data_IF_671573395782
#
_entry.id   IF_671573395782
#
_cell.length_a   1.000
_cell.length_b   1.000
_cell.length_c   1.000
_cell.angle_alpha   90.00
_cell.angle_beta   90.00
_cell.angle_gamma   90.00
#
_symmetry.space_group_name_H-M   'P 1'
#
loop_
_entity.id
_entity.type
_entity.pdbx_description
1 polymer ?
#
# COMPACT_ATOMS: atom_id res chain seq x y z
N UNK A 1 -0.25 20.68 -6.14
CA UNK A 1 0.19 19.27 -6.80
C UNK A 1 0.62 18.51 -5.89
N UNK A 2 -0.19 16.83 -5.14
CA UNK A 2 -0.12 16.32 -4.34
C UNK A 2 1.47 15.37 -4.68
N UNK A 3 2.01 15.09 -3.64
CA UNK A 3 3.68 14.22 -3.80
C UNK A 3 3.10 13.25 -2.85
N UNK A 4 3.52 11.89 -3.91
CA UNK A 4 3.68 10.53 -3.01
C UNK A 4 4.72 10.20 -2.61
N UNK A 5 5.03 9.67 -1.71
CA UNK A 5 6.53 9.45 -0.94
C UNK A 5 6.65 7.99 -0.93
N UNK A 6 7.40 7.52 -1.82
CA UNK A 6 7.42 5.75 -1.81
C UNK A 6 9.01 5.38 -0.67
N UNK A 7 8.89 4.96 0.65
CA UNK A 7 9.35 4.21 1.63
C UNK A 7 9.74 2.15 0.97
N UNK A 8 10.80 2.17 -0.13
CA UNK A 8 10.85 1.34 -0.67
C UNK A 8 10.43 1.04 -2.01
N UNK A 9 11.16 0.92 -2.84
CA UNK A 9 10.77 0.54 -4.44
C UNK A 9 11.31 -0.92 -4.95
N UNK A 10 10.26 -1.75 -4.44
CA UNK A 10 10.32 -3.20 -5.10
C UNK A 10 8.86 -3.11 -5.92
N UNK A 11 8.72 -4.29 -5.92
CA UNK A 11 7.05 -4.48 -6.72
C UNK A 11 6.32 -3.91 -6.92
N UNK A 12 6.04 -3.66 -5.41
CA UNK A 12 4.63 -2.99 -5.59
C UNK A 12 4.73 -1.50 -5.74
N UNK A 13 6.41 -0.81 -4.72
CA UNK A 13 6.00 0.80 -4.88
C UNK A 13 7.06 1.00 -5.99
N UNK A 14 7.33 -0.06 -6.89
CA UNK A 14 7.43 0.77 -8.12
C UNK A 14 6.33 0.79 -9.24
N UNK A 15 5.27 -0.33 -8.95
CA UNK A 15 4.22 -0.26 -9.49
C UNK A 15 3.60 1.15 -9.22
N UNK A 16 3.51 1.06 -7.69
CA UNK A 16 2.02 2.64 -7.69
C UNK A 16 3.00 3.78 -7.77
N UNK A 17 4.57 3.89 -8.23
CA UNK A 17 4.70 4.95 -8.37
C UNK A 17 4.36 5.43 -10.02
N UNK A 18 4.45 4.43 -10.88
CA UNK A 18 3.95 4.15 -12.49
C UNK A 18 2.77 4.49 -12.39
N UNK A 19 1.75 4.65 -11.47
CA UNK A 19 0.37 4.64 -11.39
C UNK A 19 0.15 5.92 -10.72
N UNK A 20 0.89 6.43 -10.38
CA UNK A 20 0.83 7.87 -9.69
C UNK A 20 1.45 8.75 -10.52
N UNK A 21 2.57 8.66 -11.64
CA UNK A 21 2.96 9.83 -12.28
C UNK A 21 1.69 9.50 -13.41
N UNK A 22 1.03 8.53 -13.62
CA UNK A 22 0.84 8.26 -14.92
C UNK A 22 -1.31 9.29 -14.64
N UNK A 23 -1.15 9.39 -13.10
CA UNK A 23 -2.63 9.94 -12.04
C UNK A 23 -2.45 11.30 -11.77
N UNK A 24 -1.33 11.82 -12.49
CA UNK A 24 -0.40 13.00 -12.52
C UNK A 24 0.48 13.68 -11.42
N UNK A 25 0.68 12.89 -10.15
CA UNK A 25 0.82 12.86 -8.81
C UNK A 25 2.32 13.36 -8.87
N UNK A 26 3.43 14.26 -8.21
CA UNK A 26 4.41 13.85 -7.89
C UNK A 26 4.99 12.82 -7.12
N UNK A 27 6.35 12.24 -7.42
CA UNK A 27 6.48 11.13 -7.08
C UNK A 27 8.33 11.18 -6.47
N UNK A 28 8.24 10.81 -5.26
CA UNK A 28 9.58 10.54 -4.87
C UNK A 28 9.88 9.05 -4.23
N UNK A 29 10.83 8.56 -4.95
CA UNK A 29 11.22 7.45 -4.71
C UNK A 29 12.20 7.21 -3.70
N UNK A 30 11.99 6.18 -2.94
CA UNK A 30 13.36 5.98 -2.09
C UNK A 30 13.28 4.21 -1.50
N UNK A 31 14.88 3.87 -1.25
CA UNK A 31 15.04 2.59 -0.98
C UNK A 31 16.01 2.16 0.30
N UNK A 32 16.67 0.87 0.45
CA UNK A 32 17.38 1.20 1.57
C UNK A 32 19.20 1.33 0.46
N UNK A 33 18.82 1.29 -0.58
CA UNK A 33 20.45 0.64 -1.37
C UNK A 33 20.87 2.17 -1.82
N UNK A 34 20.27 3.54 -1.92
CA UNK A 34 20.31 4.70 -1.89
C UNK A 34 19.85 5.14 -3.44
N UNK A 35 19.59 6.32 -3.16
CA UNK A 35 18.90 6.87 -4.83
C UNK A 35 19.45 6.95 -6.08
N UNK A 36 20.90 6.54 -6.32
CA UNK A 36 21.64 6.37 -6.86
C UNK A 36 21.10 4.75 -8.00
N UNK A 37 20.60 4.40 -7.22
CA UNK A 37 20.32 2.29 -7.39
C UNK A 37 18.87 3.11 -8.30
N UNK A 38 18.30 3.99 -8.08
CA UNK A 38 16.80 3.97 -8.70
C UNK A 38 16.92 5.14 -9.62
N UNK A 39 18.16 5.55 -10.71
CA UNK A 39 18.15 6.17 -11.87
C UNK A 39 17.43 5.85 -12.98
N UNK A 40 17.32 4.40 -13.48
CA UNK A 40 16.25 4.19 -14.60
C UNK A 40 15.03 4.41 -14.30
N UNK A 41 14.56 3.83 -13.21
CA UNK A 41 13.40 3.87 -12.70
C UNK A 41 12.44 4.87 -12.62
N UNK A 42 13.52 6.49 -12.73
CA UNK A 42 13.40 7.36 -12.36
C UNK A 42 13.33 8.15 -13.63
N UNK A 43 14.07 7.90 -14.35
CA UNK A 43 14.35 8.22 -16.00
C UNK A 43 13.18 7.67 -16.52
N UNK A 44 12.57 6.54 -16.63
CA UNK A 44 11.67 5.71 -16.99
C UNK A 44 10.02 6.90 -16.33
N UNK A 45 10.23 7.22 -15.44
CA UNK A 45 9.00 7.88 -14.54
C UNK A 45 8.73 9.05 -15.47
N UNK A 46 10.18 9.56 -15.35
CA UNK A 46 10.16 11.28 -16.22
C UNK A 46 10.02 12.07 -15.29
N UNK A 47 9.77 13.36 -15.91
CA UNK A 47 9.70 14.74 -14.90
C UNK A 47 9.62 14.76 -13.26
N UNK A 48 8.01 13.71 -13.32
CA UNK A 48 7.21 13.76 -12.25
C UNK A 48 7.99 13.00 -10.97
N UNK A 49 9.09 12.15 -11.25
CA UNK A 49 9.55 11.49 -10.41
C UNK A 49 10.78 11.90 -10.02
N UNK A 50 11.42 11.43 -8.90
CA UNK A 50 13.13 11.78 -8.41
C UNK A 50 13.45 10.79 -7.39
N UNK A 51 14.38 10.54 -7.40
CA UNK A 51 14.90 9.89 -5.74
C UNK A 51 15.59 10.37 -4.81
N UNK A 52 15.69 9.75 -3.69
CA UNK A 52 15.38 10.53 -2.35
C UNK A 52 16.20 9.45 -1.59
N UNK A 53 16.58 9.55 -0.35
CA UNK A 53 16.36 8.71 0.65
C UNK A 53 15.44 8.45 1.30
N UNK A 54 15.21 7.68 2.36
CA UNK A 54 14.40 7.63 2.78
C UNK A 54 13.44 8.58 4.08
N UNK A 55 14.57 9.43 4.56
CA UNK A 55 13.71 11.04 5.16
C UNK A 55 13.45 11.59 4.20
N UNK A 56 14.09 11.74 3.14
CA UNK A 56 14.08 13.03 2.44
C UNK A 56 12.54 12.45 1.64
N UNK A 57 12.31 11.27 1.04
CA UNK A 57 11.21 10.79 1.23
C UNK A 57 9.46 11.06 2.04
N UNK A 58 10.17 10.72 3.08
CA UNK A 58 9.01 11.05 3.87
C UNK A 58 9.03 12.63 4.53
N UNK A 59 10.14 13.36 4.17
CA UNK A 59 9.68 14.81 4.52
C UNK A 59 8.97 15.26 3.27
N UNK A 60 9.25 15.10 2.08
CA UNK A 60 8.62 15.74 1.00
C UNK A 60 7.30 15.22 0.53
N UNK A 61 6.56 14.50 0.62
CA UNK A 61 5.12 13.50 0.79
C UNK A 61 4.67 14.41 1.55
N UNK A 62 2.90 14.12 0.69
CA UNK A 62 1.92 14.63 1.50
C UNK A 62 1.18 13.14 1.36
N UNK A 63 1.36 12.13 1.01
CA UNK A 63 0.87 10.29 0.96
C UNK A 63 2.14 9.65 0.99
N UNK A 64 2.56 8.70 1.86
CA UNK A 64 3.89 8.09 2.42
C UNK A 64 3.46 6.52 2.04
N UNK A 65 3.61 6.11 0.92
CA UNK A 65 3.49 4.51 0.59
C UNK A 65 4.81 3.89 1.67
N UNK A 66 4.65 2.91 2.57
CA UNK A 66 5.77 2.25 3.35
C UNK A 66 5.35 0.92 3.00
N UNK A 67 6.40 -0.04 1.85
CA UNK A 67 6.93 -1.01 1.29
C UNK A 67 7.96 -1.49 1.14
N UNK A 68 8.53 -1.75 2.55
CA UNK A 68 9.31 -2.54 2.83
C UNK A 68 9.14 -3.50 3.76
N UNK A 69 10.12 -4.72 3.60
CA UNK A 69 9.50 -5.97 4.43
C UNK A 69 9.08 -5.57 5.77
N UNK A 70 8.41 -6.45 6.42
CA UNK A 70 8.01 -5.95 8.05
C UNK A 70 8.65 -5.63 9.12
N UNK A 71 10.35 -6.57 9.24
CA UNK A 71 10.85 -6.38 9.74
C UNK A 71 11.88 -5.33 9.86
N UNK A 72 11.42 -4.45 8.70
CA UNK A 72 12.08 -3.30 8.48
C UNK A 72 11.24 -2.22 8.73
N UNK A 73 10.59 -2.03 9.01
CA UNK A 73 10.00 -0.90 9.08
C UNK A 73 9.88 -0.17 10.38
N UNK A 74 10.30 -0.95 11.75
CA UNK A 74 11.23 -0.04 12.57
C UNK A 74 12.11 1.08 12.54
N UNK A 75 13.16 0.60 11.07
CA UNK A 75 14.00 1.65 10.80
C UNK A 75 13.45 2.55 9.97
N UNK A 76 12.54 3.31 10.01
CA UNK A 76 12.39 4.16 9.43
C UNK A 76 11.79 5.11 10.33
N UNK A 77 12.44 6.31 9.71
CA UNK A 77 11.93 7.56 11.06
C UNK A 77 11.24 8.19 11.30
N UNK A 78 10.81 7.73 12.26
CA UNK A 78 8.76 8.40 12.38
C UNK A 78 8.34 9.48 12.63
N UNK A 79 9.38 10.84 12.88
CA UNK A 79 9.36 12.33 13.18
C UNK A 79 8.72 12.97 12.10
N UNK A 80 9.67 12.34 10.78
CA UNK A 80 9.29 13.16 9.68
C UNK A 80 7.74 12.32 8.96
N UNK A 81 7.11 11.76 9.36
CA UNK A 81 5.94 10.89 9.25
C UNK A 81 4.44 11.43 10.07
N UNK A 82 5.07 12.08 11.02
CA UNK A 82 4.21 12.53 12.08
C UNK A 82 3.26 13.91 11.42
N UNK A 83 1.60 13.51 11.71
CA UNK A 83 0.51 14.25 10.96
C UNK A 83 0.53 13.73 9.56
N UNK A 84 1.52 12.92 8.89
CA UNK A 84 1.16 12.81 7.25
C UNK A 84 0.04 11.32 7.30
N UNK A 85 -0.58 10.86 5.75
CA UNK A 85 -1.07 9.50 5.35
C UNK A 85 -0.08 8.77 5.24
N UNK A 86 -0.11 7.47 6.00
CA UNK A 86 0.94 6.41 6.01
C UNK A 86 0.05 5.41 5.27
N UNK A 87 0.33 4.86 4.04
CA UNK A 87 -0.17 3.78 3.56
C UNK A 87 0.69 2.58 3.70
N UNK A 88 0.30 1.55 4.51
CA UNK A 88 0.60 0.17 4.78
C UNK A 88 0.33 -0.40 3.75
N UNK A 89 1.57 -1.02 2.73
CA UNK A 89 1.97 -2.27 2.36
C UNK A 89 1.82 -3.73 2.84
N UNK A 90 2.62 -3.80 4.04
CA UNK A 90 2.81 -4.68 4.52
C UNK A 90 1.98 -6.39 4.75
N UNK A 91 2.58 -7.28 4.57
CA UNK A 91 2.12 -8.89 4.93
C UNK A 91 3.13 -9.20 6.06
N UNK A 92 3.05 -10.05 6.90
CA UNK A 92 3.74 -11.14 7.67
C UNK A 92 4.23 -12.09 7.28
N UNK A 93 5.58 -12.66 7.04
CA UNK A 93 5.53 -13.40 5.99
C UNK A 93 6.93 -14.15 7.50
N UNK A 94 6.76 -15.47 8.42
CA UNK A 94 7.64 -15.66 9.38
C UNK A 94 9.19 -15.96 8.58
N UNK A 95 9.24 -15.66 7.10
CA UNK A 95 10.64 -16.73 6.84
C UNK A 95 11.46 -15.24 6.47
N UNK A 96 10.65 -14.37 6.11
CA UNK A 96 10.94 -13.28 5.97
C UNK A 96 11.58 -12.39 6.94
N UNK A 97 10.61 -12.38 7.97
CA UNK A 97 10.43 -11.37 9.10
C UNK A 97 10.41 -11.64 10.38
N UNK A 98 10.82 -13.01 10.70
CA UNK A 98 10.95 -13.84 12.22
C UNK A 98 9.85 -13.93 12.59
N UNK A 99 9.66 -14.85 13.50
CA UNK A 99 8.45 -14.47 14.32
C UNK A 99 8.25 -13.73 15.08
N UNK A 100 7.14 -12.94 14.89
CA UNK A 100 6.74 -12.04 16.27
C UNK A 100 5.55 -12.65 16.32
N UNK A 101 5.70 -13.44 17.85
CA UNK A 101 4.40 -13.81 18.58
C UNK A 101 3.21 -12.98 18.46
N UNK A 102 2.94 -11.53 18.79
CA UNK A 102 1.68 -10.87 18.33
C UNK A 102 0.76 -11.05 17.58
N UNK A 103 1.62 -11.31 16.15
CA UNK A 103 0.85 -11.71 15.08
C UNK A 103 0.72 -13.11 15.10
N UNK A 104 1.27 -14.54 15.54
CA UNK A 104 1.54 -16.02 15.27
C UNK A 104 -0.10 -15.87 16.61
N UNK A 105 -0.32 -15.36 17.85
CA UNK A 105 -1.30 -15.63 18.52
C UNK A 105 -2.32 -14.56 18.59
N UNK A 106 -2.53 -13.69 17.53
CA UNK A 106 -3.33 -13.20 16.95
C UNK A 106 -3.54 -11.85 17.97
N UNK A 107 -3.13 -11.26 19.09
CA UNK A 107 -3.12 -10.43 19.70
C UNK A 107 -2.97 -8.39 19.12
N UNK A 108 -2.45 -8.63 17.96
CA UNK A 108 -2.32 -7.84 16.94
C UNK A 108 -2.57 -7.87 15.22
N UNK A 109 -2.69 -6.58 14.48
CA UNK A 109 -2.42 -6.72 13.20
C UNK A 109 -1.21 -5.96 12.64
N UNK A 110 -0.92 -6.79 11.57
CA UNK A 110 0.37 -5.56 10.82
C UNK A 110 0.25 -4.11 11.33
N UNK A 111 -1.24 -3.60 10.68
CA UNK A 111 -1.65 -2.28 10.64
C UNK A 111 -1.71 -1.84 12.01
N UNK A 112 -1.83 -2.62 13.08
CA UNK A 112 -1.23 -1.81 14.61
C UNK A 112 0.13 -1.78 14.68
N UNK A 113 0.58 -2.87 14.64
CA UNK A 113 2.02 -2.53 14.67
C UNK A 113 2.59 -1.68 14.36
N UNK A 114 2.43 -1.16 12.72
CA UNK A 114 2.98 0.05 11.88
C UNK A 114 1.95 1.60 13.03
N UNK A 115 0.83 1.46 13.34
CA UNK A 115 0.73 2.58 14.03
C UNK A 115 1.40 2.61 15.25
N UNK A 116 1.90 1.75 15.82
CA UNK A 116 1.81 1.96 17.31
C UNK A 116 3.87 2.89 16.87
N UNK A 117 4.68 1.99 15.86
CA UNK A 117 5.60 2.88 15.58
C UNK A 117 5.45 4.00 15.36
N UNK A 118 4.57 4.27 14.03
CA UNK A 118 4.19 5.58 13.60
C UNK A 118 3.22 6.36 14.42
N UNK A 119 3.28 6.47 15.80
CA UNK A 119 2.25 6.82 16.25
C UNK A 119 1.31 8.33 16.29
N UNK A 120 2.53 9.08 15.69
CA UNK A 120 2.43 10.29 15.32
C UNK A 120 1.91 10.65 14.00
N UNK A 121 1.88 9.26 13.40
CA UNK A 121 0.80 9.62 11.67
C UNK A 121 -0.07 8.90 11.95
N UNK A 122 -1.23 9.08 10.78
CA UNK A 122 -2.40 8.24 10.26
C UNK A 122 -2.32 7.11 9.64
N UNK A 123 -2.02 6.32 9.96
CA UNK A 123 -1.91 4.98 9.22
C UNK A 123 -2.72 4.09 8.52
N UNK A 124 -2.99 3.76 7.61
CA UNK A 124 -4.11 3.19 6.55
C UNK A 124 -3.43 2.06 5.40
N UNK A 125 -4.22 0.80 5.98
CA UNK A 125 -3.79 -0.21 5.08
C UNK A 125 -4.10 -0.41 3.72
N UNK A 126 -3.56 -0.51 2.88
CA UNK A 126 -3.71 -0.88 1.24
C UNK A 126 -2.93 -1.68 0.31
N UNK A 127 -3.05 -1.76 -0.65
CA UNK A 127 -2.21 -2.33 -1.71
C UNK A 127 -1.65 -4.32 -1.12
N UNK A 128 -1.94 -4.47 0.13
CA UNK A 128 -1.53 -5.55 0.82
C UNK A 128 -2.44 -6.54 0.25
N UNK A 129 -3.29 -6.86 -0.34
CA UNK A 129 -3.56 -7.68 -1.07
C UNK A 129 -4.06 -8.00 -2.54
N UNK A 130 -2.94 -7.22 -2.93
CA UNK A 130 -3.12 -7.39 -4.43
C UNK A 130 -1.75 -7.86 -5.38
N UNK A 131 -1.87 -8.72 -5.92
CA UNK A 131 0.14 -8.53 -6.33
C UNK A 131 0.22 -7.79 -7.72
N UNK A 132 1.37 -7.66 -7.26
CA UNK A 132 1.99 -6.25 -8.73
C UNK A 132 1.58 -6.25 -10.14
N UNK A 133 1.98 -7.21 -10.69
CA UNK A 133 1.46 -7.35 -12.14
C UNK A 133 -0.20 -7.36 -12.29
N UNK A 134 -1.24 -7.68 -11.16
CA UNK A 134 -2.52 -7.52 -11.69
C UNK A 134 -2.63 -5.76 -10.99
N UNK A 135 -1.99 -5.68 -10.40
CA UNK A 135 -2.12 -3.81 -10.02
C UNK A 135 -2.31 -2.80 -10.63
N UNK A 136 -0.20 -3.58 -11.67
CA UNK A 136 -0.41 -2.66 -12.95
C UNK A 136 -1.11 -2.53 -14.25
N UNK A 137 -1.89 -3.33 -14.25
CA UNK A 137 -3.24 -3.65 -15.26
C UNK A 137 -4.36 -4.02 -15.13
N UNK A 138 -5.13 -3.73 -14.20
CA UNK A 138 -6.54 -3.81 -13.66
C UNK A 138 -7.24 -2.66 -13.35
N UNK A 139 -5.96 -1.72 -13.17
CA UNK A 139 -6.61 0.13 -13.45
C UNK A 139 -7.71 0.29 -14.35
N UNK A 140 -8.59 0.97 -13.97
CA UNK A 140 -9.73 1.39 -14.72
C UNK A 140 -10.04 2.77 -14.43
N UNK A 141 -10.43 3.61 -15.46
CA UNK A 141 -10.97 4.86 -15.15
C UNK A 141 -12.00 5.23 -14.34
N UNK A 142 -12.33 6.32 -13.29
CA UNK A 142 -13.85 6.30 -12.64
C UNK A 142 -15.10 6.16 -13.59
N UNK A 143 -15.90 5.33 -12.97
CA UNK A 143 -17.20 4.80 -13.87
C UNK A 143 -17.11 3.74 -14.99
N UNK A 144 -15.74 2.84 -14.99
CA UNK A 144 -15.37 1.80 -15.40
C UNK A 144 -16.82 0.78 -14.98
N UNK A 145 -16.94 -0.04 -16.13
CA UNK A 145 -18.06 -1.08 -15.44
C UNK A 145 -17.21 -2.63 -14.77
N UNK A 146 -15.87 -2.82 -15.08
CA UNK A 146 -14.91 -3.77 -14.83
C UNK A 146 -13.88 -2.72 -13.94
N UNK A 147 -13.73 -1.95 -13.38
CA UNK A 147 -13.36 -1.61 -12.35
C UNK A 147 -13.15 -2.35 -10.73
N UNK A 148 -11.62 -2.69 -10.66
CA UNK A 148 -10.83 -3.48 -9.60
C UNK A 148 -10.95 -2.43 -8.45
N UNK A 149 -11.44 -3.41 -7.33
CA UNK A 149 -11.66 -2.70 -6.39
C UNK A 149 -10.45 -3.14 -4.75
N UNK A 150 -9.84 -2.56 -4.44
CA UNK A 150 -8.98 -3.08 -3.33
C UNK A 150 -9.48 -2.34 -2.02
N UNK A 151 -9.20 -3.23 -0.82
CA UNK A 151 -9.75 -2.95 0.34
C UNK A 151 -8.98 -2.06 0.97
N UNK A 152 -9.22 -1.64 2.43
CA UNK A 152 -8.55 -0.13 3.05
C UNK A 152 -8.93 -0.35 4.50
N UNK A 153 -8.27 -0.50 5.59
CA UNK A 153 -8.36 -0.51 6.97
C UNK A 153 -7.52 0.51 7.80
N UNK A 154 -8.28 1.40 8.52
CA UNK A 154 -7.75 2.97 9.27
C UNK A 154 -8.57 3.17 10.01
N UNK A 155 -7.91 4.19 11.47
CA UNK A 155 -8.64 4.34 12.70
C UNK A 155 -9.18 6.02 12.15
N UNK A 156 -8.28 6.67 11.82
CA UNK A 156 -8.73 7.86 10.68
C UNK A 156 -9.09 8.06 9.79
N UNK A 157 -10.87 8.81 10.19
CA UNK A 157 -11.89 8.72 8.58
C UNK A 157 -11.37 9.69 7.69
N UNK A 158 -10.57 10.84 7.70
CA UNK A 158 -10.32 11.50 7.09
C UNK A 158 -8.72 11.58 5.99
N UNK A 159 -8.14 10.16 6.91
CA UNK A 159 -7.00 9.34 6.34
C UNK A 159 -7.38 8.26 5.54
N UNK A 160 -8.61 7.49 5.66
CA UNK A 160 -8.94 6.84 4.56
C UNK A 160 -9.48 7.60 3.32
N UNK A 161 -10.28 8.60 3.72
CA UNK A 161 -10.98 9.25 2.67
C UNK A 161 -10.01 10.14 1.63
N UNK A 162 -8.67 9.97 2.17
CA UNK A 162 -7.33 10.58 1.53
C UNK A 162 -6.62 9.37 0.77
N UNK A 163 -6.83 8.17 1.11
CA UNK A 163 -6.32 6.96 0.33
C UNK A 163 -7.87 6.71 -0.76
N UNK A 164 -8.85 6.31 -0.27
CA UNK A 164 -9.64 6.66 -1.16
C UNK A 164 -9.71 6.91 -2.59
N UNK A 165 -9.64 8.74 -2.21
CA UNK A 165 -9.54 9.27 -3.14
C UNK A 165 -8.13 9.01 -4.03
N UNK A 166 -6.63 8.91 -3.60
CA UNK A 166 -5.84 8.46 -4.19
C UNK A 166 -6.27 6.72 -4.94
N UNK A 167 -6.70 5.82 -4.52
CA UNK A 167 -6.99 5.18 -5.26
C UNK A 167 -7.64 4.71 -6.52
N UNK A 168 -8.85 5.88 -5.97
CA UNK A 168 -9.32 6.34 -7.35
C UNK A 168 -9.12 7.15 -8.62
N UNK A 169 -8.26 7.66 -8.16
CA UNK A 169 -6.97 8.42 -9.28
C UNK A 169 -6.30 7.95 -9.88
N UNK A 170 -5.58 6.29 -9.26
CA UNK A 170 -5.17 5.38 -9.68
C UNK A 170 -5.88 4.65 -10.59
N UNK A 171 -7.19 4.24 -10.58
CA UNK A 171 -8.26 3.51 -10.93
C UNK A 171 -8.61 2.82 -10.47
N UNK A 172 -9.00 2.61 -9.27
CA UNK A 172 -9.31 1.59 -7.97
C UNK A 172 -10.80 1.92 -7.62
N UNK A 173 -11.71 1.35 -6.90
CA UNK A 173 -12.64 1.51 -6.33
C UNK A 173 -12.08 1.10 -4.79
N UNK A 174 -12.76 1.48 -3.89
CA UNK A 174 -12.17 1.71 -2.69
C UNK A 174 -13.29 0.47 -1.77
N UNK A 175 -12.84 -0.54 -0.77
CA UNK A 175 -13.80 -1.41 0.23
C UNK A 175 -13.10 -0.61 1.61
N UNK A 176 -13.88 0.41 2.08
CA UNK A 176 -13.50 0.48 3.45
C UNK A 176 -13.62 -0.74 4.32
N UNK A 177 -12.96 -1.78 5.24
CA UNK A 177 -12.93 -2.86 6.25
C UNK A 177 -13.17 -2.68 7.69
N UNK A 178 -13.29 -1.14 7.36
CA UNK A 178 -12.71 -0.88 9.22
C UNK A 178 -11.55 -0.01 9.56
N UNK A 179 -11.55 -0.11 11.15
CA UNK A 179 -10.35 0.04 12.10
C UNK A 179 -9.07 -0.87 11.86
N UNK A 180 -8.02 -0.34 12.13
CA UNK A 180 -6.97 -1.14 11.85
C UNK A 180 -6.74 -2.75 12.42
N UNK A 181 -7.35 -2.72 12.84
CA UNK A 181 -7.87 -3.73 14.04
C UNK A 181 -8.44 -5.50 13.07
N UNK A 182 -9.49 -4.55 12.15
CA UNK A 182 -10.13 -5.44 11.14
C UNK A 182 -9.22 -5.58 9.87
N UNK A 183 -8.01 -5.61 9.61
CA UNK A 183 -7.05 -5.66 8.16
C UNK A 183 -6.86 -6.93 8.14
N UNK A 184 -6.44 -7.86 9.22
CA UNK A 184 -6.23 -9.81 9.22
C UNK A 184 -7.18 -10.09 8.36
N UNK A 185 -8.22 -9.57 8.26
CA UNK A 185 -9.25 -10.17 6.67
C UNK A 185 -8.16 -9.87 5.61
N UNK A 186 -7.52 -8.75 5.11
CA UNK A 186 -7.16 -8.88 4.26
C UNK A 186 -5.67 -9.37 3.62
N UNK A 187 -5.00 -9.94 4.79
CA UNK A 187 -3.73 -10.61 4.52
C UNK A 187 -3.96 -11.65 4.42
N UNK A 188 -2.02 -12.08 3.94
CA UNK A 188 -1.74 -13.85 3.32
C UNK A 188 -3.22 -14.67 3.99
N UNK A 189 -3.18 -15.77 3.04
CA UNK A 189 -3.56 -16.38 3.40
C UNK A 189 -5.32 -16.71 3.90
N UNK A 190 -5.48 -15.51 3.58
CA UNK A 190 -7.34 -14.77 3.26
C UNK A 190 -8.29 -14.93 2.08
N UNK A 191 -9.64 -15.00 1.83
CA UNK A 191 -9.95 -15.26 0.56
C UNK A 191 -10.03 -14.57 0.11
N UNK A 192 -9.88 -12.77 0.58
CA UNK A 192 -9.31 -11.27 -0.79
C UNK A 192 -8.16 -11.58 -0.90
N UNK A 193 -6.99 -12.26 -0.54
CA UNK A 193 -5.66 -12.10 -1.05
C UNK A 193 -5.52 -12.98 -2.42
N UNK A 194 -4.82 -12.09 -2.77
CA UNK A 194 -4.11 -11.98 -4.73
C UNK A 194 -5.92 -12.54 -5.42
N UNK A 195 -6.10 -14.25 -4.68
CA UNK A 195 -7.22 -14.56 -5.30
C UNK A 195 -8.29 -13.83 -6.09
N UNK A 196 -9.22 -12.85 -5.93
CA UNK A 196 -10.07 -12.26 -6.37
C UNK A 196 -9.55 -11.84 -7.89
N UNK A 197 -8.00 -11.14 -7.77
CA UNK A 197 -7.63 -10.51 -8.84
C UNK A 197 -7.13 -11.48 -10.01
N UNK A 198 -7.34 -12.85 -9.90
CA UNK A 198 -7.06 -13.77 -11.20
C UNK A 198 -6.10 -15.12 -10.60
N UNK A 199 -5.68 -15.55 -11.81
CA UNK A 199 -4.58 -16.89 -11.77
C UNK A 199 -3.42 -16.03 -11.45
N UNK A 200 -2.42 -16.67 -11.03
CA UNK A 200 -1.12 -16.16 -10.74
C UNK A 200 -0.02 -15.68 -12.68
N UNK A 201 -1.33 -15.06 -13.65
CA UNK A 201 -0.51 -14.61 -14.73
C UNK A 201 -0.83 -13.42 -14.64
N UNK A 202 0.12 -12.91 -15.67
CA UNK A 202 0.01 -11.04 -15.30
C UNK A 202 -1.32 -10.57 -15.62
N UNK A 203 -2.45 -11.10 -16.50
CA UNK A 203 -3.17 -10.51 -17.10
C UNK A 203 -4.41 -10.02 -16.15
N UNK A 204 -4.63 -10.81 -15.46
CA UNK A 204 -5.52 -11.01 -14.22
C UNK A 204 -6.70 -10.87 -14.19
N UNK A 205 -7.92 -10.55 -13.98
CA UNK A 205 -9.36 -10.28 -13.18
C UNK A 205 -9.88 -9.40 -12.96
N UNK A 206 -10.52 -8.40 -13.37
CA UNK A 206 -11.24 -7.50 -12.36
C UNK A 206 -11.84 -7.70 -11.17
N UNK A 207 -12.16 -7.26 -10.22
CA UNK A 207 -13.05 -7.46 -8.94
C UNK A 207 -13.21 -6.44 -8.66
N UNK A 208 -14.70 -6.55 -8.65
CA UNK A 208 -15.56 -5.42 -8.14
C UNK A 208 -15.74 -5.13 -6.73
N UNK A 209 -15.78 -4.23 -5.87
CA UNK A 209 -16.17 -3.87 -4.37
C UNK A 209 -17.35 -4.84 -3.61
N UNK A 210 -18.17 -5.71 -4.75
CA UNK A 210 -19.35 -6.49 -4.48
C UNK A 210 -18.25 -7.95 -3.77
N UNK A 211 -17.38 -7.86 -4.56
CA UNK A 211 -16.71 -9.06 -4.92
C UNK A 211 -15.54 -9.01 -3.05
N UNK A 212 -14.77 -8.00 -3.37
CA UNK A 212 -13.79 -7.82 -2.34
C UNK A 212 -14.54 -7.36 -1.00
N UNK A 213 -15.98 -7.34 -0.49
CA UNK A 213 -16.49 -6.66 0.37
C UNK A 213 -17.11 -8.71 0.72
N UNK A 214 -17.21 -9.49 -0.16
CA UNK A 214 -17.96 -10.85 -0.30
C UNK A 214 -16.81 -11.66 0.35
N UNK A 215 -15.80 -11.21 0.13
CA UNK A 215 -13.72 -12.39 0.37
C UNK A 215 -13.84 -11.65 1.20
N UNK A 216 -13.78 -10.72 1.89
CA UNK A 216 -13.38 -9.90 3.05
C UNK A 216 -14.33 -10.35 4.73
N UNK A 217 -15.52 -10.64 4.42
CA UNK A 217 -16.74 -11.09 5.65
C UNK A 217 -16.57 -12.67 5.15
N UNK A 218 -16.04 -13.09 4.71
CA UNK A 218 -15.74 -14.82 4.62
C UNK A 218 -14.42 -15.31 5.23
N UNK A 219 -13.41 -14.16 5.68
CA UNK A 219 -12.38 -14.38 5.97
C UNK A 219 -12.45 -14.98 7.45
N UNK A 220 -11.60 -15.90 8.16
CA UNK A 220 -11.75 -16.58 8.99
C UNK A 220 -10.62 -16.48 9.91
N UNK A 221 -10.04 -16.43 11.45
CA UNK A 221 -8.74 -16.75 12.27
C UNK A 221 -9.31 -18.28 12.96
#
# INVERSE_FOLDING_TARGET
MTTIGLIGSGNIGSTVARLAVAAGYDVVLSNSRGPETLRDLVGELGPKARAATPAEAAVAADIVVVTVPLKAYPQIPAEPLAGKVLIDTNNYYPERDGRIEELENGSTTTGELLQRHFAAAKVVKGFNNIWFEHLARLGRPAGAPDRSALPVAGDDAAAKLVVTEFFDRIGYDTVDVGPLAENWRTQRDTPVYVAPYGPGDPAGTPASAAVIRELVGAAKR
#
